data_IF_700986985332
#
_entry.id   IF_700986985332
#
_cell.length_a   1.000
_cell.length_b   1.000
_cell.length_c   1.000
_cell.angle_alpha   90.00
_cell.angle_beta   90.00
_cell.angle_gamma   90.00
#
_symmetry.space_group_name_H-M   'P 1'
#
loop_
_entity.id
_entity.type
_entity.pdbx_description
1 polymer ?
#
# COMPACT_ATOMS: atom_id res chain seq x y z
N UNK A 1 -61.03 -52.79 -28.10
CA UNK A 1 -59.97 -53.31 -27.60
C UNK A 1 -60.19 -53.30 -25.88
N UNK A 2 -60.55 -54.63 -25.23
CA UNK A 2 -60.68 -54.84 -23.71
C UNK A 2 -59.97 -53.81 -22.79
N UNK A 3 -61.06 -53.62 -21.85
CA UNK A 3 -60.90 -53.75 -20.29
C UNK A 3 -60.03 -54.12 -19.75
N UNK A 4 -59.68 -53.47 -18.10
CA UNK A 4 -60.90 -53.02 -17.41
C UNK A 4 -59.78 -52.67 -16.14
N UNK A 5 -61.05 -51.47 -15.33
CA UNK A 5 -60.36 -51.53 -14.16
C UNK A 5 -60.83 -52.72 -12.67
N UNK A 6 -60.38 -53.34 -11.82
CA UNK A 6 -60.54 -52.49 -10.49
C UNK A 6 -59.44 -52.26 -9.31
N UNK A 7 -59.42 -51.30 -8.24
CA UNK A 7 -59.03 -51.34 -7.16
C UNK A 7 -59.02 -52.46 -6.16
N UNK A 8 -58.50 -52.58 -5.12
CA UNK A 8 -57.52 -51.84 -4.08
C UNK A 8 -56.90 -52.96 -3.24
N UNK A 9 -55.90 -52.18 -2.45
CA UNK A 9 -55.56 -53.36 -0.94
C UNK A 9 -54.73 -52.62 -0.19
N UNK A 10 -55.68 -52.55 1.66
CA UNK A 10 -54.40 -51.95 2.30
C UNK A 10 -53.60 -53.19 3.06
N UNK A 11 -53.10 -52.95 4.14
CA UNK A 11 -52.51 -53.24 5.65
C UNK A 11 -51.31 -52.43 6.14
N UNK A 12 -51.23 -51.88 7.14
CA UNK A 12 -51.12 -51.89 8.38
C UNK A 12 -49.21 -52.61 8.68
N UNK A 13 -48.92 -52.33 9.97
CA UNK A 13 -49.34 -51.61 11.10
C UNK A 13 -47.71 -51.31 12.08
N UNK A 14 -48.01 -50.77 12.93
CA UNK A 14 -47.50 -50.91 14.54
C UNK A 14 -45.83 -49.98 14.34
N UNK A 15 -45.00 -49.49 15.19
CA UNK A 15 -45.46 -49.07 16.78
C UNK A 15 -44.39 -48.14 17.18
N UNK A 16 -45.15 -46.84 18.01
CA UNK A 16 -44.11 -46.27 19.07
C UNK A 16 -43.82 -47.41 20.24
N UNK A 17 -43.19 -47.13 21.04
CA UNK A 17 -42.89 -45.81 22.05
C UNK A 17 -42.07 -45.22 22.76
N UNK A 18 -41.45 -44.31 22.90
CA UNK A 18 -41.93 -43.33 24.40
C UNK A 18 -41.57 -44.17 25.58
N UNK A 19 -40.83 -44.08 26.66
CA UNK A 19 -40.28 -42.61 26.81
C UNK A 19 -38.65 -43.02 27.58
N UNK A 20 -37.63 -41.87 28.44
CA UNK A 20 -37.76 -41.90 29.45
C UNK A 20 -36.74 -40.54 29.93
N UNK A 21 -37.05 -39.96 30.49
CA UNK A 21 -35.81 -38.71 30.89
C UNK A 21 -34.74 -39.56 32.00
N UNK A 22 -33.80 -38.21 31.91
CA UNK A 22 -32.82 -37.92 33.16
C UNK A 22 -32.24 -37.14 33.23
N UNK A 23 -32.36 -36.72 34.39
CA UNK A 23 -32.27 -35.31 35.36
C UNK A 23 -31.16 -35.87 35.57
N UNK A 24 -29.82 -34.45 35.64
CA UNK A 24 -29.04 -34.60 36.53
C UNK A 24 -28.35 -33.68 36.84
N UNK A 25 -27.89 -32.63 38.32
CA UNK A 25 -27.42 -32.27 38.57
C UNK A 25 -25.83 -32.71 39.36
N UNK A 26 -25.12 -31.63 39.76
CA UNK A 26 -23.21 -31.41 40.54
C UNK A 26 -22.83 -31.73 39.97
N UNK A 27 -21.80 -30.90 40.17
CA UNK A 27 -21.07 -29.98 41.30
C UNK A 27 -19.74 -29.14 40.53
N UNK A 28 -19.55 -27.81 40.67
CA UNK A 28 -18.62 -27.77 42.23
C UNK A 28 -17.60 -27.81 41.82
N UNK A 29 -15.98 -27.27 41.86
CA UNK A 29 -15.22 -27.14 41.67
C UNK A 29 -14.12 -27.28 40.60
N UNK A 30 -12.68 -26.37 40.40
CA UNK A 30 -11.84 -25.76 41.68
C UNK A 30 -10.96 -24.76 40.47
N UNK A 31 -10.59 -24.03 41.00
CA UNK A 31 -9.56 -23.04 40.81
C UNK A 31 -8.20 -24.32 39.86
N UNK A 32 -7.61 -23.70 39.10
CA UNK A 32 -6.43 -24.05 38.38
C UNK A 32 -5.25 -23.06 37.75
N UNK A 33 -4.65 -22.63 38.79
CA UNK A 33 -3.28 -21.96 38.49
C UNK A 33 -2.56 -22.14 36.91
N UNK A 34 -2.78 -21.17 36.48
CA UNK A 34 -1.73 -21.58 34.79
C UNK A 34 -0.32 -21.65 35.44
N UNK A 35 0.45 -22.64 35.66
CA UNK A 35 1.75 -22.69 35.99
C UNK A 35 2.47 -22.06 33.97
N UNK A 36 2.95 -21.07 34.19
CA UNK A 36 3.82 -20.56 32.89
C UNK A 36 5.17 -21.00 33.10
N UNK A 37 5.54 -22.02 31.92
CA UNK A 37 6.48 -22.72 31.65
C UNK A 37 7.20 -21.64 31.12
N UNK A 38 8.66 -20.79 31.37
CA UNK A 38 9.42 -20.01 30.87
C UNK A 38 10.83 -21.02 30.09
N UNK A 39 10.27 -21.25 28.85
CA UNK A 39 11.35 -21.97 27.92
C UNK A 39 11.71 -20.75 27.61
N UNK A 40 13.33 -20.92 28.00
CA UNK A 40 14.38 -19.65 27.54
C UNK A 40 15.58 -20.41 26.69
N UNK A 41 14.74 -20.35 25.18
CA UNK A 41 15.82 -20.63 24.50
C UNK A 41 17.04 -19.77 24.06
N UNK A 42 18.18 -20.45 24.68
CA UNK A 42 19.72 -20.24 24.23
C UNK A 42 19.95 -20.03 22.87
N UNK A 43 19.78 -19.00 21.87
CA UNK A 43 20.13 -19.17 20.10
C UNK A 43 21.72 -19.30 20.13
N UNK A 44 22.13 -20.44 19.68
CA UNK A 44 23.36 -20.13 19.18
C UNK A 44 24.06 -19.70 17.89
N UNK A 45 24.26 -18.69 17.64
CA UNK A 45 24.98 -18.30 16.57
C UNK A 45 26.19 -19.09 16.19
N UNK A 46 25.97 -19.78 14.71
CA UNK A 46 26.93 -20.94 14.61
C UNK A 46 27.18 -19.62 13.60
N UNK A 47 28.91 -19.22 13.56
CA UNK A 47 29.57 -18.15 12.33
C UNK A 47 29.68 -19.18 11.39
N UNK A 48 29.08 -18.92 10.38
CA UNK A 48 29.86 -19.59 8.44
C UNK A 48 31.04 -18.48 7.90
N UNK A 49 32.26 -19.49 7.98
CA UNK A 49 33.30 -19.15 7.45
C UNK A 49 33.52 -19.14 6.27
N UNK A 50 33.06 -17.84 5.33
CA UNK A 50 33.28 -17.61 3.79
C UNK A 50 35.24 -17.79 3.31
N UNK A 51 35.48 -18.62 2.97
CA UNK A 51 37.09 -19.17 2.38
C UNK A 51 37.07 -18.32 1.32
N UNK A 52 37.27 -16.57 1.09
CA UNK A 52 38.15 -15.93 0.00
C UNK A 52 39.50 -16.42 -0.29
N UNK A 53 39.73 -17.22 -1.43
CA UNK A 53 40.44 -17.85 -2.41
C UNK A 53 41.76 -16.72 -3.03
N UNK A 54 42.78 -16.06 -2.50
CA UNK A 54 43.49 -15.30 -3.22
C UNK A 54 44.10 -15.37 -4.50
N UNK A 55 44.27 -14.29 -5.24
CA UNK A 55 45.14 -13.62 -6.40
C UNK A 55 45.72 -12.71 -6.58
N UNK A 56 46.90 -12.28 -6.43
CA UNK A 56 48.40 -11.73 -6.18
C UNK A 56 47.47 -9.88 -6.25
N UNK A 57 48.56 -9.09 -5.59
CA UNK A 57 48.89 -7.86 -5.46
C UNK A 57 49.86 -7.27 -6.49
N UNK A 58 49.51 -6.08 -7.00
CA UNK A 58 50.67 -4.53 -6.99
C UNK A 58 49.22 -3.62 -7.02
N UNK A 59 50.24 -2.43 -6.94
CA UNK A 59 50.07 -1.45 -6.11
C UNK A 59 49.67 -0.29 -5.94
N UNK A 60 49.20 0.50 -4.72
CA UNK A 60 49.15 2.08 -5.37
C UNK A 60 47.81 3.05 -5.69
N UNK A 61 47.44 3.71 -4.69
CA UNK A 61 47.15 4.10 -3.76
C UNK A 61 45.83 4.63 -2.86
N UNK A 62 45.72 4.43 -1.93
CA UNK A 62 44.78 4.61 -0.59
C UNK A 62 44.40 6.30 -0.88
N UNK A 63 42.86 6.69 -0.34
CA UNK A 63 42.44 7.25 0.99
C UNK A 63 40.62 6.90 1.63
N UNK A 64 40.92 6.41 2.37
CA UNK A 64 40.11 5.70 3.00
C UNK A 64 38.89 6.78 3.58
N UNK A 65 37.71 6.74 3.25
CA UNK A 65 36.54 7.03 3.82
C UNK A 65 36.18 6.09 4.85
N UNK A 66 36.12 6.49 6.29
CA UNK A 66 35.40 6.36 7.68
C UNK A 66 33.69 6.77 7.65
N UNK A 67 32.92 6.65 7.58
CA UNK A 67 31.71 7.12 7.26
C UNK A 67 30.27 5.98 6.86
N UNK A 68 30.43 4.83 7.24
CA UNK A 68 29.29 3.83 7.07
C UNK A 68 29.06 2.78 8.07
N UNK A 69 29.41 3.21 8.94
CA UNK A 69 28.98 2.04 10.45
C UNK A 69 27.79 2.42 10.78
N UNK A 70 26.98 3.71 11.08
CA UNK A 70 26.19 4.13 11.95
C UNK A 70 24.48 3.91 11.03
N UNK A 71 24.70 4.21 9.72
CA UNK A 71 23.73 3.60 8.94
C UNK A 71 22.98 2.15 9.10
N UNK A 72 23.93 1.46 8.96
CA UNK A 72 24.07 -0.07 8.91
C UNK A 72 23.26 -0.35 10.26
N UNK A 73 23.81 -0.33 11.09
CA UNK A 73 23.86 -0.23 12.47
C UNK A 73 21.84 0.20 13.00
N UNK A 74 21.52 1.24 12.41
CA UNK A 74 19.80 1.59 12.31
C UNK A 74 18.78 0.94 11.44
N UNK A 75 19.79 0.36 10.40
CA UNK A 75 19.01 -0.40 9.30
C UNK A 75 18.73 -2.41 9.63
N UNK A 76 19.61 -2.25 10.30
CA UNK A 76 19.80 -3.59 11.25
C UNK A 76 18.48 -3.62 12.37
N UNK A 77 18.67 -2.45 13.19
CA UNK A 77 17.63 -2.28 14.27
C UNK A 77 16.04 -1.51 13.71
N UNK A 78 15.91 -1.46 12.13
CA UNK A 78 14.59 -0.92 12.20
C UNK A 78 14.16 -2.50 10.90
N UNK A 79 14.82 -3.21 10.48
CA UNK A 79 14.47 -4.20 10.12
C UNK A 79 14.38 -5.63 11.40
N UNK A 80 15.16 -5.50 12.24
CA UNK A 80 14.68 -6.11 13.58
C UNK A 80 13.51 -5.82 14.07
N UNK A 81 13.34 -4.56 14.77
CA UNK A 81 11.66 -3.94 15.10
C UNK A 81 10.48 -3.86 14.06
N UNK A 82 11.03 -4.02 12.69
CA UNK A 82 10.12 -4.52 11.97
C UNK A 82 9.61 -6.13 11.85
N UNK A 83 10.43 -6.94 12.31
CA UNK A 83 10.55 -8.52 12.26
C UNK A 83 10.20 -8.99 13.46
N UNK A 84 10.55 -8.30 14.49
CA UNK A 84 9.80 -8.39 15.51
C UNK A 84 8.35 -7.99 15.72
N UNK A 85 7.99 -7.04 15.53
CA UNK A 85 6.44 -6.27 15.18
C UNK A 85 5.58 -7.36 14.42
N UNK A 86 6.31 -7.85 13.70
CA UNK A 86 5.38 -8.89 12.61
C UNK A 86 5.28 -10.16 13.18
N UNK A 87 6.13 -11.03 13.68
CA UNK A 87 6.42 -11.48 14.73
C UNK A 87 5.38 -12.09 16.27
N UNK A 88 5.76 -10.74 16.30
CA UNK A 88 4.86 -9.86 18.22
C UNK A 88 3.35 -10.31 17.68
N UNK A 89 2.87 -9.59 16.38
CA UNK A 89 1.60 -9.40 15.88
C UNK A 89 1.34 -10.97 14.88
N UNK A 90 2.14 -11.45 14.77
CA UNK A 90 1.72 -13.31 14.46
C UNK A 90 1.30 -13.68 15.45
N UNK A 91 2.43 -13.93 16.99
CA UNK A 91 2.19 -14.38 18.48
C UNK A 91 0.42 -13.84 18.77
N UNK A 92 0.82 -12.96 18.69
CA UNK A 92 -1.23 -12.30 19.20
C UNK A 92 -2.44 -12.77 18.62
N UNK A 93 -1.56 -12.73 17.17
CA UNK A 93 -3.15 -13.49 16.26
C UNK A 93 -3.13 -14.85 16.51
N UNK A 94 -2.40 -15.80 16.46
CA UNK A 94 -2.48 -16.88 17.50
C UNK A 94 -3.32 -17.34 18.35
N UNK A 95 -3.56 -16.06 19.56
CA UNK A 95 -3.76 -16.18 20.69
C UNK A 95 -5.64 -15.73 21.10
N UNK A 96 -5.74 -15.15 19.62
CA UNK A 96 -7.13 -14.27 19.67
C UNK A 96 -8.34 -15.12 18.75
N UNK A 97 -9.13 -15.50 19.21
CA UNK A 97 -9.94 -16.73 18.06
C UNK A 97 -10.72 -15.92 17.51
N UNK A 98 -10.31 -16.12 16.37
CA UNK A 98 -11.06 -15.60 15.04
C UNK A 98 -12.77 -15.30 15.07
N UNK A 99 -13.33 -14.72 14.86
CA UNK A 99 -14.42 -13.71 14.91
C UNK A 99 -14.95 -12.16 14.25
N UNK A 100 -15.89 -12.00 14.42
CA UNK A 100 -16.07 -10.47 14.21
C UNK A 100 -16.70 -9.47 15.40
N UNK A 101 -15.99 -8.29 15.74
CA UNK A 101 -16.52 -7.81 16.79
C UNK A 101 -17.50 -6.21 16.23
N UNK A 102 -18.05 -6.10 16.78
CA UNK A 102 -18.93 -4.37 16.38
C UNK A 102 -18.69 -2.70 17.57
N UNK A 103 -17.58 -3.05 18.06
CA UNK A 103 -17.50 -1.95 19.03
C UNK A 103 -17.33 -0.51 18.35
N UNK A 104 -16.68 -0.49 17.38
CA UNK A 104 -15.94 1.26 16.74
C UNK A 104 -16.23 0.65 15.16
N UNK A 105 -17.38 -0.01 14.76
CA UNK A 105 -17.75 -0.81 13.47
C UNK A 105 -17.67 -2.09 13.65
N UNK A 106 -17.41 -2.73 12.30
CA UNK A 106 -17.32 -3.97 11.97
C UNK A 106 -15.67 -4.63 12.07
N UNK A 107 -15.08 -5.18 13.25
CA UNK A 107 -13.83 -5.32 12.81
C UNK A 107 -13.91 -7.09 12.58
N UNK A 108 -13.62 -7.84 11.33
CA UNK A 108 -13.23 -9.26 11.64
C UNK A 108 -11.74 -9.64 11.34
N UNK A 109 -11.06 -10.80 12.32
CA UNK A 109 -9.60 -10.82 12.37
C UNK A 109 -9.42 -12.59 12.91
N UNK A 110 -8.15 -12.78 12.57
CA UNK A 110 -7.85 -14.07 13.19
C UNK A 110 -8.47 -15.14 11.73
N UNK A 111 -8.08 -16.37 11.47
CA UNK A 111 -8.15 -16.94 10.15
C UNK A 111 -9.83 -17.20 9.88
N UNK A 112 -10.28 -16.32 9.43
CA UNK A 112 -11.67 -16.13 9.19
C UNK A 112 -12.06 -16.66 7.83
N UNK A 113 -12.60 -17.39 6.86
CA UNK A 113 -12.85 -17.34 5.61
C UNK A 113 -13.83 -16.12 5.08
N UNK A 114 -13.96 -16.02 3.97
CA UNK A 114 -14.79 -14.49 3.17
C UNK A 114 -15.98 -15.32 3.50
N UNK A 115 -16.57 -16.23 3.47
CA UNK A 115 -17.75 -16.89 3.46
C UNK A 115 -18.40 -16.56 5.22
N UNK A 116 -17.57 -17.01 5.76
CA UNK A 116 -18.03 -16.48 7.81
C UNK A 116 -18.11 -15.01 7.66
N UNK A 117 -17.16 -14.18 7.31
CA UNK A 117 -17.21 -12.56 7.00
C UNK A 117 -18.75 -12.57 6.70
N UNK A 118 -18.82 -12.67 5.34
CA UNK A 118 -19.86 -12.05 4.54
C UNK A 118 -21.36 -12.95 5.55
N UNK A 119 -21.45 -13.93 5.91
CA UNK A 119 -22.60 -14.03 6.78
C UNK A 119 -22.71 -13.92 7.81
N UNK A 120 -21.86 -12.92 8.78
CA UNK A 120 -21.39 -12.34 9.78
C UNK A 120 -22.36 -11.00 9.27
N UNK A 121 -21.56 -10.03 8.42
CA UNK A 121 -22.37 -8.89 7.73
C UNK A 121 -23.54 -8.99 7.45
N UNK A 122 -24.35 -10.50 6.97
CA UNK A 122 -25.50 -10.75 6.38
C UNK A 122 -26.61 -11.06 7.51
N UNK A 123 -25.88 -11.23 8.77
CA UNK A 123 -26.80 -11.80 10.24
C UNK A 123 -26.66 -10.49 10.66
N UNK A 124 -25.73 -9.50 10.46
CA UNK A 124 -25.74 -8.16 11.34
C UNK A 124 -26.59 -7.38 11.50
N UNK A 125 -26.99 -6.95 9.90
CA UNK A 125 -27.69 -5.97 9.38
C UNK A 125 -29.54 -6.43 10.15
N UNK A 126 -29.38 -7.88 9.66
CA UNK A 126 -31.31 -8.89 9.65
C UNK A 126 -31.29 -8.31 11.19
N UNK A 127 -30.57 -8.37 12.03
CA UNK A 127 -30.41 -8.26 13.91
C UNK A 127 -30.92 -7.12 14.32
N UNK A 128 -29.51 -6.26 13.69
CA UNK A 128 -29.57 -4.83 14.47
C UNK A 128 -30.33 -4.18 13.68
N UNK A 129 -30.85 -3.97 13.07
CA UNK A 129 -31.53 -2.58 11.65
C UNK A 129 -30.15 -1.67 11.33
N UNK A 130 -29.00 -2.16 11.86
CA UNK A 130 -28.14 -0.76 11.64
C UNK A 130 -27.79 -1.17 9.90
N UNK A 131 -27.77 -0.04 9.18
CA UNK A 131 -27.26 -0.10 8.13
C UNK A 131 -25.88 0.76 7.79
N UNK A 132 -25.59 1.66 8.27
CA UNK A 132 -24.78 3.07 8.43
C UNK A 132 -23.47 2.44 9.55
N UNK A 133 -22.41 2.07 9.42
CA UNK A 133 -21.41 2.30 10.08
C UNK A 133 -20.19 2.80 9.54
N UNK A 134 -19.39 3.10 10.47
CA UNK A 134 -18.11 3.86 10.83
C UNK A 134 -17.41 3.19 9.57
N UNK A 135 -16.68 2.43 10.22
CA UNK A 135 -15.72 1.42 9.76
C UNK A 135 -15.70 -0.12 9.43
N UNK A 136 -15.65 -0.49 8.40
CA UNK A 136 -15.33 -1.77 7.83
C UNK A 136 -13.66 -2.38 8.13
N UNK A 137 -13.54 -3.30 8.73
CA UNK A 137 -11.97 -3.88 9.33
C UNK A 137 -11.79 -5.14 8.74
N UNK A 138 -11.07 -5.68 8.06
CA UNK A 138 -9.99 -7.22 8.08
C UNK A 138 -8.99 -6.59 8.65
N UNK A 139 -8.26 -7.32 9.68
CA UNK A 139 -7.57 -7.53 10.19
C UNK A 139 -6.69 -8.86 10.52
N UNK A 140 -5.27 -8.80 10.67
CA UNK A 140 -4.74 -10.09 10.95
C UNK A 140 -5.26 -11.01 10.28
N UNK A 141 -5.57 -11.43 9.21
CA UNK A 141 -5.89 -12.61 8.48
C UNK A 141 -4.84 -13.50 7.80
N UNK A 142 -4.54 -14.35 7.86
CA UNK A 142 -3.24 -14.78 7.29
C UNK A 142 -3.94 -15.14 6.12
N UNK A 143 -5.10 -15.63 5.67
CA UNK A 143 -5.83 -17.09 5.28
C UNK A 143 -6.56 -16.26 4.13
N UNK A 144 -7.39 -14.99 3.81
CA UNK A 144 -7.44 -14.46 2.83
C UNK A 144 -7.05 -14.10 1.57
N UNK A 145 -7.03 -14.76 0.44
CA UNK A 145 -6.10 -14.31 -0.72
C UNK A 145 -7.19 -13.39 -1.49
N UNK A 146 -8.53 -13.46 -1.55
CA UNK A 146 -9.26 -12.64 -2.38
C UNK A 146 -10.82 -11.64 -1.33
N UNK A 147 -10.89 -10.41 -1.89
CA UNK A 147 -12.32 -10.10 -1.45
C UNK A 147 -13.10 -10.54 -2.55
N UNK A 148 -14.68 -10.75 -2.66
CA UNK A 148 -15.58 -11.00 -4.03
C UNK A 148 -16.10 -9.64 -3.96
N UNK A 149 -16.88 -9.22 -5.43
CA UNK A 149 -17.39 -8.11 -5.44
C UNK A 149 -18.71 -8.01 -4.85
N UNK A 150 -19.44 -7.50 -3.63
CA UNK A 150 -20.43 -6.53 -3.01
C UNK A 150 -19.93 -7.52 -1.88
N UNK A 151 -18.97 -7.63 -1.21
CA UNK A 151 -18.80 -8.11 -0.08
C UNK A 151 -19.72 -7.61 1.15
N UNK A 152 -19.58 -6.05 1.09
CA UNK A 152 -20.34 -5.10 2.18
C UNK A 152 -22.11 -5.28 2.08
N UNK A 153 -21.95 -5.55 1.07
CA UNK A 153 -23.45 -5.93 0.68
C UNK A 153 -24.41 -4.98 0.82
N UNK A 154 -25.38 -4.84 1.91
CA UNK A 154 -26.05 -3.73 2.05
C UNK A 154 -25.86 -2.59 3.17
N UNK A 155 -24.51 -2.95 3.91
CA UNK A 155 -24.00 -2.11 4.91
C UNK A 155 -23.19 -0.76 4.23
N UNK A 156 -23.55 0.46 4.95
CA UNK A 156 -23.09 1.36 4.61
C UNK A 156 -21.74 2.06 5.51
N UNK A 157 -20.46 1.82 4.67
CA UNK A 157 -19.39 2.11 6.14
C UNK A 157 -18.88 3.61 5.11
N UNK A 158 -18.40 3.94 6.24
CA UNK A 158 -17.81 5.93 5.60
C UNK A 158 -15.94 5.07 5.36
N UNK A 159 -15.42 4.23 6.06
CA UNK A 159 -14.12 3.74 6.28
C UNK A 159 -14.29 2.63 6.03
N UNK A 160 -12.99 2.04 5.08
CA UNK A 160 -12.98 0.40 4.65
C UNK A 160 -11.23 0.28 5.12
N UNK A 161 -10.98 -0.73 6.02
CA UNK A 161 -9.31 -1.10 5.93
C UNK A 161 -9.29 -2.79 6.19
N UNK A 162 -7.81 -3.09 5.20
CA UNK A 162 -7.46 -4.04 5.33
C UNK A 162 -6.25 -4.13 5.67
N UNK A 163 -5.87 -4.90 6.89
CA UNK A 163 -4.52 -5.13 7.48
C UNK A 163 -4.28 -6.00 7.81
N UNK A 164 -2.77 -6.60 7.51
CA UNK A 164 -2.05 -7.62 7.80
C UNK A 164 -2.52 -9.10 7.32
N UNK A 165 -3.09 -8.97 6.17
CA UNK A 165 -3.68 -9.58 4.92
C UNK A 165 -3.16 -10.38 4.50
N UNK A 166 -1.45 -10.86 4.39
CA UNK A 166 -0.51 -11.30 3.65
C UNK A 166 -0.30 -11.76 2.45
N UNK A 167 -2.08 -12.58 1.94
CA UNK A 167 -2.21 -13.32 1.43
C UNK A 167 -3.00 -12.66 0.32
N UNK A 168 -3.68 -11.86 0.67
CA UNK A 168 -4.38 -10.68 -0.07
C UNK A 168 -4.08 -10.41 -1.54
N UNK A 169 -3.93 -11.00 -2.39
CA UNK A 169 -3.67 -10.62 -3.64
C UNK A 169 -4.69 -10.05 -4.83
N UNK A 170 -5.58 -10.09 -4.64
CA UNK A 170 -7.00 -9.50 -5.30
C UNK A 170 -8.04 -8.97 -5.06
N UNK A 171 -8.67 -8.17 -5.53
CA UNK A 171 -9.80 -7.35 -4.55
C UNK A 171 -10.50 -7.08 -5.73
N UNK A 172 -11.68 -7.40 -5.86
CA UNK A 172 -12.89 -6.94 -6.52
C UNK A 172 -13.50 -5.73 -6.39
N UNK A 173 -14.83 -5.09 -6.62
CA UNK A 173 -15.51 -4.21 -6.22
C UNK A 173 -16.43 -4.97 -4.71
N UNK A 174 -15.47 -4.42 -4.38
CA UNK A 174 -16.30 -5.08 -2.40
C UNK A 174 -17.26 -3.96 -2.09
N UNK A 175 -17.44 -3.26 -2.29
CA UNK A 175 -18.21 -1.82 -2.26
C UNK A 175 -19.73 -1.65 -1.56
N UNK A 176 -20.66 -2.36 -2.36
CA UNK A 176 -22.04 -2.90 -2.19
C UNK A 176 -22.58 -1.20 -2.63
N UNK A 177 -23.64 -0.99 -1.17
CA UNK A 177 -24.28 -0.15 -0.64
C UNK A 177 -23.35 0.95 -0.07
N UNK A 178 -21.73 0.70 0.03
CA UNK A 178 -20.98 1.39 0.36
C UNK A 178 -20.47 2.15 -0.37
N UNK A 179 -20.98 2.17 -1.54
CA UNK A 179 -20.32 2.94 -2.56
C UNK A 179 -20.73 4.77 -2.65
N UNK A 180 -22.02 4.51 -2.16
CA UNK A 180 -22.63 6.06 -1.67
C UNK A 180 -21.71 7.05 -0.41
N UNK A 181 -21.35 6.45 0.41
CA UNK A 181 -20.78 6.67 1.80
C UNK A 181 -19.50 6.56 1.62
N UNK A 182 -18.63 5.71 1.44
CA UNK A 182 -16.85 5.57 1.34
C UNK A 182 -16.28 6.78 1.19
N UNK A 183 -16.12 7.00 2.33
CA UNK A 183 -14.34 8.48 2.18
C UNK A 183 -12.81 7.95 2.00
N UNK A 184 -12.81 6.70 3.11
CA UNK A 184 -11.50 6.09 3.14
C UNK A 184 -11.36 5.11 2.66
N UNK A 185 -9.93 4.38 1.88
CA UNK A 185 -9.59 3.52 1.90
C UNK A 185 -8.46 2.73 2.34
N UNK A 186 -8.03 2.09 3.15
CA UNK A 186 -6.48 1.29 3.45
C UNK A 186 -6.46 -0.11 3.17
N UNK A 187 -5.54 -0.34 2.95
CA UNK A 187 -4.71 -1.50 2.49
C UNK A 187 -3.38 -1.65 3.08
N UNK A 188 -3.25 -2.39 3.92
CA UNK A 188 -1.67 -2.61 4.46
C UNK A 188 -1.64 -4.45 4.98
N UNK A 189 -0.21 -4.36 4.50
CA UNK A 189 0.71 -5.60 4.55
C UNK A 189 -0.19 -6.72 3.48
N UNK A 190 -0.99 -6.29 2.60
CA UNK A 190 -1.40 -7.22 1.26
C UNK A 190 -0.16 -7.16 0.58
N UNK A 191 -0.81 -8.27 -0.62
CA UNK A 191 0.05 -8.66 -1.48
C UNK A 191 -0.58 -8.65 -3.27
N UNK A 192 -1.28 -7.12 -2.87
CA UNK A 192 -1.75 -6.51 -4.47
C UNK A 192 -1.04 -6.06 -5.45
N UNK A 193 -1.22 -6.61 -6.40
CA UNK A 193 -0.11 -6.73 -7.98
C UNK A 193 -0.84 -5.36 -8.49
N UNK A 194 -2.12 -5.37 -8.36
CA UNK A 194 -2.88 -4.38 -9.24
C UNK A 194 -4.02 -3.56 -8.61
N UNK A 195 -3.83 -2.06 -8.79
CA UNK A 195 -4.93 -1.34 -7.93
C UNK A 195 -6.22 -1.94 -8.19
N UNK A 196 -7.12 -1.81 -6.74
CA UNK A 196 -8.29 -2.17 -7.00
C UNK A 196 -9.42 -1.36 -7.55
N UNK A 197 -10.22 -1.87 -8.63
CA UNK A 197 -11.39 -1.30 -9.30
C UNK A 197 -12.39 -0.90 -8.57
N UNK A 198 -12.88 -0.27 -7.91
CA UNK A 198 -13.89 0.28 -6.99
C UNK A 198 -15.02 0.92 -7.25
N UNK A 199 -16.15 0.70 -7.31
CA UNK A 199 -17.17 1.81 -7.53
C UNK A 199 -17.71 2.78 -6.32
N UNK A 200 -16.72 3.71 -6.08
CA UNK A 200 -16.35 4.24 -4.84
C UNK A 200 -16.62 6.02 -5.24
N UNK A 201 -17.57 6.40 -5.83
CA UNK A 201 -17.36 7.61 -6.20
C UNK A 201 -17.24 8.99 -5.33
N UNK A 202 -17.76 8.93 -3.88
CA UNK A 202 -17.03 9.46 -2.99
C UNK A 202 -15.85 9.42 -2.16
N UNK A 203 -14.76 8.58 -2.42
CA UNK A 203 -13.63 7.66 -2.00
C UNK A 203 -12.70 9.60 -2.04
N UNK A 204 -12.59 9.71 -1.17
CA UNK A 204 -11.53 11.38 -0.99
C UNK A 204 -10.05 10.83 -0.75
N UNK A 205 -9.88 9.57 0.14
CA UNK A 205 -8.54 9.44 0.15
C UNK A 205 -8.17 7.69 0.32
N UNK A 206 -7.33 7.22 -0.65
CA UNK A 206 -6.75 5.88 -0.40
C UNK A 206 -5.44 5.49 -0.08
N UNK A 207 -5.11 5.07 0.85
CA UNK A 207 -3.70 4.74 1.04
C UNK A 207 -3.49 2.94 0.85
N UNK A 208 -2.03 2.90 0.17
CA UNK A 208 -1.93 1.18 0.00
C UNK A 208 -0.54 1.21 0.48
N UNK A 209 -0.30 0.30 1.32
CA UNK A 209 1.32 -0.05 1.81
C UNK A 209 1.38 -1.63 2.08
N UNK A 210 2.13 -2.11 1.24
CA UNK A 210 2.72 -3.44 0.86
C UNK A 210 3.77 -3.22 0.69
N UNK A 211 4.66 -4.14 0.54
CA UNK A 211 5.37 -5.06 -0.04
C UNK A 211 5.90 -5.38 -1.62
N UNK A 212 4.92 -5.73 -2.29
CA UNK A 212 4.48 -5.76 -3.48
C UNK A 212 4.56 -4.99 -4.40
N UNK A 213 5.32 -4.21 -5.70
CA UNK A 213 4.96 -3.41 -6.60
C UNK A 213 3.45 -3.39 -7.27
N UNK A 214 2.68 -2.12 -6.77
CA UNK A 214 1.31 -2.37 -7.31
C UNK A 214 1.18 -1.90 -8.91
N UNK A 215 0.36 -2.24 -9.62
CA UNK A 215 0.44 -1.40 -11.11
C UNK A 215 -0.99 -0.33 -10.86
N UNK A 216 -1.09 0.41 -11.14
CA UNK A 216 -1.50 1.88 -10.77
C UNK A 216 -2.27 1.91 -12.43
N UNK A 217 -3.35 1.46 -12.96
CA UNK A 217 -3.87 2.21 -14.35
C UNK A 217 -5.00 3.24 -13.86
N UNK A 218 -5.57 4.45 -15.48
CA UNK A 218 -6.71 4.53 -15.58
C UNK A 218 -7.69 4.27 -15.14
N UNK A 219 -7.99 2.71 -15.54
CA UNK A 219 -8.89 2.09 -15.74
C UNK A 219 -9.54 1.70 -13.60
N UNK A 220 -8.77 1.35 -13.39
CA UNK A 220 -8.45 1.53 -11.85
C UNK A 220 -9.52 2.04 -10.90
N UNK A 221 -8.70 3.37 -11.26
CA UNK A 221 -9.08 4.73 -10.55
C UNK A 221 -10.48 5.31 -10.93
N UNK A 222 -10.87 5.32 -12.15
CA UNK A 222 -11.99 5.85 -13.07
C UNK A 222 -13.85 5.61 -11.94
N UNK A 223 -13.46 4.70 -11.31
CA UNK A 223 -14.76 4.99 -10.38
C UNK A 223 -14.70 5.78 -8.75
N UNK A 224 -13.57 6.76 -8.61
CA UNK A 224 -12.84 7.04 -7.71
C UNK A 224 -12.73 8.54 -7.67
N UNK A 225 -13.91 8.73 -8.18
CA UNK A 225 -13.27 10.40 -9.06
C UNK A 225 -13.56 11.63 -8.05
N UNK A 226 -13.50 11.14 -6.48
CA UNK A 226 -13.53 12.40 -5.77
C UNK A 226 -12.36 12.25 -5.32
N UNK A 227 -11.62 11.04 -5.69
CA UNK A 227 -10.13 11.25 -5.00
C UNK A 227 -9.53 12.50 -4.64
N UNK A 228 -8.61 12.85 -3.57
CA UNK A 228 -8.17 13.95 -3.38
C UNK A 228 -6.56 13.26 -2.85
N UNK A 229 -6.36 12.59 -1.81
CA UNK A 229 -5.02 12.20 -1.53
C UNK A 229 -4.95 10.62 -1.96
N UNK A 230 -3.82 10.81 -2.87
CA UNK A 230 -3.29 9.08 -2.76
C UNK A 230 -2.31 8.70 -2.20
N UNK A 231 -1.59 7.66 -1.41
CA UNK A 231 -0.69 7.00 -1.00
C UNK A 231 -0.12 5.63 -1.08
N UNK A 232 0.74 5.36 -1.90
CA UNK A 232 1.32 4.01 -2.31
C UNK A 232 2.98 4.04 -2.40
N UNK A 233 2.75 2.76 -1.44
CA UNK A 233 3.99 1.89 -0.91
C UNK A 233 4.33 0.97 -2.33
N UNK A 234 5.75 1.71 -3.35
CA UNK A 234 6.14 0.79 -4.25
C UNK A 234 4.90 0.74 -5.50
N UNK A 235 5.24 1.66 -6.56
CA UNK A 235 3.73 1.84 -7.74
C UNK A 235 5.08 1.70 -9.13
N UNK A 236 4.37 1.03 -9.69
CA UNK A 236 4.06 0.81 -11.00
C UNK A 236 3.13 1.20 -11.74
N UNK A 237 3.27 2.81 -12.43
CA UNK A 237 2.05 3.72 -12.55
C UNK A 237 1.94 3.99 -13.82
N UNK A 238 0.98 3.42 -14.73
CA UNK A 238 0.64 3.32 -16.20
C UNK A 238 -0.12 4.88 -16.54
N UNK A 239 0.60 4.50 -17.73
CA UNK A 239 0.42 5.98 -18.55
C UNK A 239 -0.93 6.55 -18.47
N UNK A 240 -1.39 7.97 -18.13
CA UNK A 240 -2.23 8.33 -18.14
C UNK A 240 -3.26 7.98 -16.76
N UNK A 241 -3.01 7.27 -15.82
CA UNK A 241 -3.67 6.70 -14.44
C UNK A 241 -4.11 7.77 -13.91
N UNK A 242 -3.75 8.99 -13.47
CA UNK A 242 -4.03 10.06 -12.80
C UNK A 242 -4.77 11.09 -13.65
N UNK A 243 -4.96 11.11 -14.55
CA UNK A 243 -5.85 12.19 -15.52
C UNK A 243 -7.17 12.59 -15.35
N UNK A 244 -7.75 11.55 -15.05
CA UNK A 244 -9.28 12.00 -14.70
C UNK A 244 -9.66 12.65 -13.48
N UNK A 245 -8.92 12.71 -12.51
CA UNK A 245 -8.76 12.86 -11.04
C UNK A 245 -9.40 14.38 -10.92
N UNK A 246 -10.01 15.25 -11.14
CA UNK A 246 -9.76 16.05 -11.40
C UNK A 246 -10.13 17.54 -9.78
N UNK A 247 -9.93 16.16 -8.73
CA UNK A 247 -10.01 16.87 -6.97
C UNK A 247 -8.93 15.88 -6.77
N UNK A 248 -7.80 15.62 -7.28
CA UNK A 248 -6.66 14.76 -6.86
C UNK A 248 -5.82 16.52 -6.07
N UNK A 249 -4.83 16.55 -5.33
CA UNK A 249 -4.40 17.49 -4.55
C UNK A 249 -3.10 16.75 -3.76
N UNK A 250 -2.86 15.67 -4.03
CA UNK A 250 -1.71 14.78 -3.22
C UNK A 250 -1.65 13.41 -4.08
N UNK A 251 -0.32 13.33 -4.51
CA UNK A 251 0.00 11.49 -5.09
C UNK A 251 1.47 11.83 -4.24
N UNK A 252 1.33 10.70 -3.35
CA UNK A 252 2.42 10.13 -2.53
C UNK A 252 3.26 8.41 -3.28
N UNK A 253 4.26 8.39 -4.09
CA UNK A 253 4.41 7.16 -4.03
C UNK A 253 6.25 7.12 -3.46
N UNK A 254 5.59 5.80 -2.18
CA UNK A 254 7.31 5.76 -1.32
C UNK A 254 7.80 4.72 -2.01
N UNK A 255 9.07 4.34 -1.63
CA UNK A 255 9.86 2.80 -2.38
C UNK A 255 9.69 2.50 -3.64
N UNK A 256 9.91 3.67 -4.49
CA UNK A 256 9.65 3.39 -6.08
C UNK A 256 10.09 2.52 -6.40
N UNK A 257 9.77 1.40 -7.07
CA UNK A 257 10.46 0.48 -7.87
C UNK A 257 11.72 0.95 -8.78
N UNK A 258 12.55 -0.28 -9.07
CA UNK A 258 13.72 0.50 -9.91
C UNK A 258 13.02 -0.02 -11.44
N UNK A 259 12.10 0.98 -11.67
CA UNK A 259 11.87 1.00 -13.08
C UNK A 259 11.72 2.55 -13.74
N UNK A 260 12.01 2.53 -14.77
CA UNK A 260 11.74 3.84 -15.38
C UNK A 260 10.53 4.67 -15.79
N UNK A 261 10.04 5.36 -14.93
CA UNK A 261 8.88 6.29 -14.85
C UNK A 261 8.61 6.62 -16.39
N UNK A 262 7.32 6.10 -16.64
CA UNK A 262 6.75 6.00 -18.25
C UNK A 262 6.65 7.03 -18.75
N UNK A 263 6.24 7.38 -20.16
CA UNK A 263 5.91 9.24 -20.15
C UNK A 263 4.43 8.74 -19.95
N UNK A 264 3.89 10.05 -19.49
CA UNK A 264 2.85 10.39 -19.37
C UNK A 264 1.88 9.49 -18.28
N UNK A 265 3.09 8.56 -17.31
CA UNK A 265 2.99 8.30 -16.21
C UNK A 265 2.11 9.43 -14.80
N UNK A 266 2.83 10.60 -14.80
CA UNK A 266 2.25 11.85 -13.90
C UNK A 266 1.50 12.67 -14.62
N UNK A 267 0.63 12.65 -15.75
CA UNK A 267 -0.10 13.61 -16.35
C UNK A 267 -1.19 13.79 -15.66
N UNK A 268 -1.71 14.99 -15.30
CA UNK A 268 -3.03 15.54 -14.70
C UNK A 268 -3.62 16.60 -15.41
N UNK A 269 -4.68 16.39 -15.20
CA UNK A 269 -5.99 17.79 -15.53
C UNK A 269 -6.86 18.25 -14.26
N UNK A 270 -5.82 18.06 -12.70
CA UNK A 270 -6.03 18.35 -11.70
C UNK A 270 -5.93 19.97 -11.56
N UNK A 271 -6.90 21.05 -11.38
CA UNK A 271 -6.57 22.24 -10.94
C UNK A 271 -6.29 22.11 -9.49
N UNK A 272 -6.62 21.12 -8.83
CA UNK A 272 -6.62 21.20 -7.42
C UNK A 272 -5.13 20.99 -7.00
N UNK A 273 -4.28 19.95 -7.77
CA UNK A 273 -3.26 19.29 -7.61
C UNK A 273 -1.89 20.41 -6.85
N UNK A 274 -1.59 19.74 -5.86
CA UNK A 274 -0.90 20.84 -5.06
C UNK A 274 0.81 20.20 -5.05
N UNK A 275 0.49 18.60 -4.62
CA UNK A 275 2.06 18.21 -4.64
C UNK A 275 2.05 16.61 -4.92
N UNK A 276 3.10 16.45 -5.97
CA UNK A 276 3.74 14.52 -6.09
C UNK A 276 5.11 14.81 -5.67
N UNK A 277 5.01 14.00 -4.55
CA UNK A 277 5.98 13.26 -3.79
C UNK A 277 6.27 11.59 -4.44
N UNK A 278 7.87 12.10 -4.76
CA UNK A 278 8.13 10.63 -5.32
C UNK A 278 9.57 10.17 -4.47
N UNK A 279 9.58 9.52 -3.60
CA UNK A 279 11.08 9.15 -3.16
C UNK A 279 11.07 7.29 -3.27
N UNK A 280 12.68 6.95 -2.59
CA UNK A 280 12.67 5.80 -2.36
C UNK A 280 13.93 5.88 -1.06
N UNK A 281 13.15 4.88 -0.19
CA UNK A 281 13.70 4.50 1.40
C UNK A 281 14.65 3.31 1.38
N UNK A 282 15.00 2.14 0.14
CA UNK A 282 15.22 0.76 -0.09
C UNK A 282 15.34 0.31 -1.10
N UNK A 283 15.08 0.81 -2.54
CA UNK A 283 15.66 0.22 -3.39
C UNK A 283 16.47 1.17 -4.69
N UNK A 284 17.23 1.94 -4.24
CA UNK A 284 18.30 2.92 -5.09
C UNK A 284 17.62 3.37 -6.44
N UNK A 285 15.98 3.62 -6.24
CA UNK A 285 15.60 4.18 -7.91
C UNK A 285 16.03 5.95 -7.60
N UNK A 286 16.90 6.14 -8.96
CA UNK A 286 17.36 6.94 -9.41
C UNK A 286 16.59 8.19 -9.55
N UNK A 287 15.52 8.42 -9.91
CA UNK A 287 14.87 9.37 -10.68
C UNK A 287 14.23 9.33 -11.61
N UNK A 288 15.07 7.94 -11.72
CA UNK A 288 14.94 7.34 -13.13
C UNK A 288 13.27 7.53 -14.21
N UNK A 289 13.23 8.43 -15.77
CA UNK A 289 11.99 8.61 -16.05
C UNK A 289 11.90 9.09 -18.02
N UNK A 290 11.62 8.18 -18.54
CA UNK A 290 11.31 8.78 -20.32
C UNK A 290 10.75 10.16 -20.12
N UNK A 291 11.25 10.28 -21.38
CA UNK A 291 10.69 11.89 -21.76
C UNK A 291 9.00 12.40 -21.69
N UNK A 292 8.78 13.21 -20.89
CA UNK A 292 7.17 13.91 -20.78
C UNK A 292 6.68 12.78 -20.02
N UNK A 293 7.05 12.04 -18.97
CA UNK A 293 6.57 11.66 -17.64
C UNK A 293 6.02 12.37 -16.83
N UNK A 294 6.22 13.86 -16.80
CA UNK A 294 5.32 14.85 -15.80
C UNK A 294 5.03 15.08 -16.70
N UNK A 295 3.67 16.18 -16.29
CA UNK A 295 2.97 16.85 -17.43
C UNK A 295 1.54 17.24 -16.48
N UNK A 296 1.17 18.63 -16.34
CA UNK A 296 0.17 19.13 -16.63
C UNK A 296 0.04 19.76 -15.26
N UNK A 297 0.69 20.06 -14.42
CA UNK A 297 1.10 20.07 -13.12
C UNK A 297 0.83 22.10 -13.12
N UNK A 298 -0.43 22.97 -12.12
CA UNK A 298 -0.77 23.71 -11.98
C UNK A 298 0.08 24.85 -11.81
N UNK A 299 -0.36 25.86 -11.65
CA UNK A 299 1.05 26.97 -11.24
C UNK A 299 1.03 26.95 -9.74
N UNK A 300 2.19 26.86 -9.09
CA UNK A 300 2.33 26.70 -7.54
C UNK A 300 2.47 25.13 -7.41
N UNK A 301 1.58 24.49 -7.83
CA UNK A 301 2.28 22.86 -7.30
C UNK A 301 3.24 22.82 -7.26
N UNK A 302 3.79 21.18 -6.77
CA UNK A 302 4.91 20.78 -6.77
C UNK A 302 5.07 19.27 -7.31
N UNK A 303 6.44 19.00 -7.71
CA UNK A 303 6.97 17.74 -8.19
C UNK A 303 7.96 17.63 -7.36
N UNK A 304 7.85 16.92 -6.49
CA UNK A 304 9.05 16.55 -5.34
C UNK A 304 9.59 14.73 -5.84
N UNK A 305 10.92 15.04 -6.19
CA UNK A 305 11.49 14.00 -6.69
C UNK A 305 13.14 13.60 -5.63
N UNK A 306 13.10 13.08 -4.41
CA UNK A 306 14.59 12.64 -3.83
C UNK A 306 15.73 12.69 -4.10
N UNK A 307 15.79 12.20 -5.09
CA UNK A 307 16.56 11.59 -5.50
C UNK A 307 16.97 10.83 -6.94
N UNK A 308 17.75 11.60 -7.52
CA UNK A 308 17.81 11.85 -9.43
C UNK A 308 19.16 11.82 -9.95
N UNK A 309 18.96 10.37 -11.21
CA UNK A 309 20.44 10.35 -11.69
C UNK A 309 20.92 11.84 -12.32
N UNK A 310 19.59 12.32 -13.45
CA UNK A 310 20.02 13.41 -14.13
C UNK A 310 18.94 14.30 -14.04
N UNK A 311 18.31 15.51 -14.79
CA UNK A 311 17.57 16.40 -14.74
C UNK A 311 18.15 17.06 -16.33
N UNK A 312 17.08 15.88 -16.51
CA UNK A 312 17.03 16.33 -18.14
C UNK A 312 15.78 16.42 -18.42
N UNK A 313 16.08 18.26 -19.87
CA UNK A 313 14.99 19.26 -20.23
C UNK A 313 13.53 18.46 -20.30
N UNK A 314 13.54 17.16 -21.37
CA UNK A 314 12.47 16.78 -21.72
C UNK A 314 12.00 15.32 -20.65
N UNK A 315 12.85 15.29 -19.91
CA UNK A 315 11.88 15.08 -18.34
C UNK A 315 10.77 15.88 -17.63
N UNK A 316 11.72 16.82 -17.31
CA UNK A 316 11.35 17.88 -16.33
C UNK A 316 10.48 18.82 -16.80
N UNK A 317 11.01 19.59 -18.01
CA UNK A 317 10.06 20.86 -18.79
C UNK A 317 8.48 20.87 -18.43
N UNK A 318 7.87 19.74 -18.72
CA UNK A 318 6.48 19.90 -18.90
C UNK A 318 5.74 20.35 -16.93
N UNK A 319 6.78 20.26 -16.39
CA UNK A 319 6.20 20.31 -14.80
C UNK A 319 6.61 22.35 -15.26
N UNK A 320 7.56 22.47 -15.01
CA UNK A 320 7.61 24.15 -15.26
C UNK A 320 6.93 24.76 -16.24
N UNK A 321 6.53 24.14 -17.27
CA UNK A 321 5.85 24.89 -19.00
C UNK A 321 4.60 25.17 -17.75
N UNK A 322 3.75 24.73 -16.97
CA UNK A 322 2.28 24.98 -16.18
C UNK A 322 2.75 25.98 -15.18
N UNK A 323 4.21 26.01 -14.79
CA UNK A 323 4.20 27.29 -13.64
C UNK A 323 4.46 26.01 -12.59
N UNK A 324 4.30 24.84 -12.42
CA UNK A 324 4.59 23.67 -11.45
C UNK A 324 5.81 24.39 -11.15
N UNK A 325 6.02 23.35 -9.47
CA UNK A 325 7.58 23.79 -8.73
C UNK A 325 7.88 22.39 -9.16
N UNK A 326 9.85 22.62 -9.82
CA UNK A 326 10.47 21.25 -9.60
C UNK A 326 11.38 21.08 -8.21
N UNK A 327 11.31 20.11 -7.54
CA UNK A 327 12.15 19.86 -6.28
C UNK A 327 13.00 18.53 -5.68
N UNK A 328 13.90 19.23 -5.94
CA UNK A 328 14.53 17.94 -6.07
C UNK A 328 16.05 18.03 -5.34
N UNK A 329 16.00 17.94 -3.93
CA UNK A 329 17.14 17.96 -3.09
C UNK A 329 18.13 17.62 -2.98
N UNK A 330 18.69 16.23 -3.82
CA UNK A 330 19.79 15.77 -3.80
C UNK A 330 20.53 16.83 -5.20
N UNK A 331 21.93 17.30 -4.44
CA UNK A 331 22.90 17.96 -5.52
C UNK A 331 23.39 17.26 -6.42
N UNK A 332 23.78 17.98 -7.36
CA UNK A 332 24.04 17.44 -8.78
C UNK A 332 25.73 17.95 -8.80
N UNK A 333 26.86 18.26 -10.15
CA UNK A 333 27.95 18.61 -9.62
C UNK A 333 27.31 19.27 -11.04
N UNK A 334 28.14 20.86 -10.56
CA UNK A 334 27.40 21.88 -11.36
C UNK A 334 28.23 22.08 -12.73
N UNK A 335 27.27 21.31 -13.80
CA UNK A 335 27.90 20.99 -15.09
C UNK A 335 27.02 21.65 -15.94
N UNK A 336 27.28 21.44 -17.53
CA UNK A 336 26.41 21.83 -18.79
C UNK A 336 25.18 21.22 -18.69
N UNK A 337 24.78 20.12 -17.97
CA UNK A 337 23.92 19.41 -17.90
C UNK A 337 22.84 20.30 -17.14
N UNK A 338 23.12 21.19 -16.18
CA UNK A 338 22.26 22.07 -15.51
C UNK A 338 22.05 23.35 -15.95
N UNK A 339 23.02 23.67 -17.16
CA UNK A 339 22.92 24.98 -18.31
C UNK A 339 21.27 25.46 -18.83
N UNK A 340 20.47 24.09 -19.21
CA UNK A 340 19.31 24.25 -19.69
C UNK A 340 17.66 25.03 -18.63
N UNK A 341 18.32 24.81 -17.31
CA UNK A 341 17.58 25.04 -16.32
C UNK A 341 17.84 26.22 -15.51
N UNK A 342 19.63 26.69 -15.42
CA UNK A 342 20.28 27.73 -15.17
C UNK A 342 19.98 28.96 -16.03
N UNK A 343 19.70 28.69 -17.46
CA UNK A 343 19.72 29.69 -18.16
C UNK A 343 18.63 30.12 -18.68
N UNK A 344 17.70 29.30 -18.33
CA UNK A 344 16.09 29.37 -18.05
C UNK A 344 15.54 30.40 -17.62
N UNK A 345 13.87 31.05 -17.68
CA UNK A 345 13.35 31.73 -17.18
C UNK A 345 12.73 31.16 -16.06
N UNK A 346 12.86 29.76 -16.08
CA UNK A 346 12.25 28.85 -14.95
C UNK A 346 13.36 28.36 -13.83
N UNK A 347 14.31 28.95 -13.71
CA UNK A 347 15.11 28.90 -13.05
C UNK A 347 14.67 29.14 -11.17
N UNK A 348 13.96 29.82 -11.16
CA UNK A 348 13.46 30.30 -9.86
C UNK A 348 12.10 29.10 -9.71
N UNK A 349 11.79 28.37 -10.34
CA UNK A 349 10.72 27.28 -10.33
C UNK A 349 11.16 26.32 -9.90
N UNK A 350 12.74 26.34 -10.38
CA UNK A 350 13.65 24.89 -10.08
C UNK A 350 14.93 25.08 -8.41
N UNK A 351 14.04 24.37 -7.81
CA UNK A 351 14.79 24.01 -5.76
C UNK A 351 15.53 22.71 -6.36
N UNK A 352 16.73 23.05 -7.52
CA UNK A 352 17.85 22.37 -7.70
C UNK A 352 19.09 22.73 -6.79
N UNK A 353 19.90 21.86 -6.30
CA UNK A 353 21.09 22.37 -5.84
C UNK A 353 22.08 21.89 -6.44
N UNK A 354 23.52 22.25 -6.55
CA UNK A 354 24.32 21.31 -7.02
C UNK A 354 25.63 21.85 -6.10
N UNK A 355 26.88 21.03 -6.29
CA UNK A 355 27.65 21.05 -5.41
C UNK A 355 28.85 21.95 -5.84
N UNK A 356 29.25 22.85 -5.58
CA UNK A 356 30.55 23.62 -5.71
C UNK A 356 31.68 23.24 -5.11
N UNK A 357 32.78 23.74 -5.26
CA UNK A 357 33.72 22.93 -4.67
C UNK A 357 33.93 22.84 -2.90
N UNK A 358 33.37 23.52 -2.42
CA UNK A 358 33.15 23.88 -0.81
C UNK A 358 31.84 23.42 -0.02
N UNK A 359 30.41 23.62 -0.88
CA UNK A 359 29.06 23.53 -0.37
C UNK A 359 28.15 23.20 -1.34
N UNK A 360 27.11 22.40 -1.31
CA UNK A 360 25.94 22.70 -2.28
C UNK A 360 25.35 24.11 -2.13
N UNK A 361 25.44 24.64 -3.39
CA UNK A 361 24.78 26.09 -3.77
C UNK A 361 23.04 25.74 -4.31
N UNK A 362 22.11 26.96 -4.16
CA UNK A 362 20.68 26.89 -5.06
C UNK A 362 21.64 27.30 -6.25
N UNK A 363 20.94 26.51 -7.24
CA UNK A 363 21.13 26.40 -8.66
C UNK A 363 20.82 27.84 -9.34
N UNK A 364 19.94 28.42 -8.41
CA UNK A 364 19.52 29.91 -8.70
C UNK A 364 20.38 31.44 -8.53
N UNK A 365 21.50 30.52 -7.40
CA UNK A 365 22.90 31.13 -7.03
C UNK A 365 23.61 31.06 -7.76
N UNK A 366 24.28 29.73 -8.54
CA UNK A 366 25.34 29.89 -10.03
C UNK A 366 25.45 31.16 -10.52
N UNK A 367 26.36 31.39 -10.94
CA UNK A 367 27.15 32.38 -12.08
C UNK A 367 26.51 31.74 -12.87
N UNK A 368 25.89 32.41 -14.17
CA UNK A 368 25.53 32.28 -15.61
C UNK A 368 26.94 32.11 -16.48
N UNK A 369 27.69 33.06 -15.78
CA UNK A 369 29.08 32.29 -16.94
C UNK A 369 29.44 30.73 -16.50
N UNK A 370 28.97 30.46 -15.55
CA UNK A 370 29.65 28.90 -15.29
C UNK A 370 28.95 28.19 -16.32
N UNK A 371 28.04 28.34 -17.11
CA UNK A 371 27.15 27.86 -17.85
C UNK A 371 27.06 28.45 -19.88
N UNK A 372 28.05 29.27 -19.97
CA UNK A 372 27.90 30.30 -21.11
C UNK A 372 28.65 29.39 -22.53
N UNK A 373 28.98 28.07 -22.20
CA UNK A 373 29.67 27.76 -23.29
C UNK A 373 28.85 26.19 -23.03
N UNK A 374 27.79 26.16 -22.90
CA UNK A 374 26.79 24.71 -22.47
C UNK A 374 26.06 24.80 -23.77
N UNK A 375 25.32 25.82 -24.19
CA UNK A 375 24.40 25.85 -25.04
C UNK A 375 24.92 26.05 -26.37
#
# INVERSE_FOLDING_TARGET
>A
MCWGLPHPQKLNAASSPEEDEAVSKSSGFTDQSVVIVMVVVTIRLTCVRVNFQRRPRSPCHSSARRGSSNMQAKLLLSLAAAAALSVLSAQNAAAQSAGCDTNDGIVCFGDMSVEQIQHFLKKYSVITGVWDLKTFRIDSNPSIEYLPAGLLADLRFSEVRITSCPKLSRVEDITGASSATLKEILFVGTALTEMPALTAPHVTKMTIIQPTTLTVSRSALSGMRSLQEIHIESASVMPLAFYDLKNVQTVRITSMPQETVRAQSFSFDSPALKEVLLFNDAHGWKGQAQPGAYQGFPKGSRLRVIESETIAKEVYIGVLTGGGILDIPEPFDCDCRLAWLRLSPWVKQARVRCLTSTHPNDLENTPESDYSGCL
#
